data_IF_736982164518
#
_entry.id   IF_736982164518
#
_cell.length_a   1.000
_cell.length_b   1.000
_cell.length_c   1.000
_cell.angle_alpha   90.00
_cell.angle_beta   90.00
_cell.angle_gamma   90.00
#
_symmetry.space_group_name_H-M   'P 1'
#
loop_
_entity.id
_entity.type
_entity.pdbx_description
1 polymer ?
#
# COMPACT_ATOMS: atom_id res chain seq x y z
N UNK A 1 8.22 1.06 -19.98
CA UNK A 1 7.34 0.57 -18.76
C UNK A 1 7.82 1.32 -17.51
N UNK A 2 6.70 1.42 -16.37
CA UNK A 2 6.57 2.22 -15.34
C UNK A 2 6.31 1.58 -14.08
N UNK A 3 7.12 1.27 -13.42
CA UNK A 3 6.55 1.17 -12.17
C UNK A 3 6.39 2.62 -11.08
N UNK A 4 5.28 2.84 -10.02
CA UNK A 4 4.79 3.99 -9.73
C UNK A 4 4.27 3.61 -7.95
N UNK A 5 4.98 4.12 -7.39
CA UNK A 5 4.63 4.10 -6.20
C UNK A 5 4.45 4.78 -5.60
N UNK A 6 2.77 5.46 -4.83
CA UNK A 6 2.18 6.51 -4.29
C UNK A 6 2.25 6.12 -2.73
N UNK A 7 2.06 7.35 -1.67
CA UNK A 7 2.12 7.10 -0.09
C UNK A 7 0.93 8.09 -0.04
N UNK A 8 0.04 8.05 1.12
CA UNK A 8 -0.96 8.61 1.64
C UNK A 8 -1.36 8.17 2.61
N UNK A 9 -1.96 9.27 3.65
CA UNK A 9 -2.63 9.01 5.08
C UNK A 9 -4.24 9.16 4.85
N UNK A 10 -4.57 8.79 6.25
CA UNK A 10 -6.13 9.42 6.49
C UNK A 10 -5.65 9.30 8.05
N UNK A 11 -5.79 10.56 8.84
CA UNK A 11 -5.43 11.14 9.67
C UNK A 11 -6.72 10.95 10.92
N UNK A 12 -6.87 10.63 12.00
CA UNK A 12 -7.89 10.36 12.84
C UNK A 12 -8.48 11.87 12.95
N UNK A 13 -7.72 12.84 13.23
CA UNK A 13 -8.40 13.89 13.83
C UNK A 13 -9.22 14.68 12.27
N UNK A 14 -8.61 14.71 11.33
CA UNK A 14 -9.29 15.40 10.23
C UNK A 14 -10.59 14.20 10.15
N UNK A 15 -10.35 12.88 10.32
CA UNK A 15 -11.94 11.91 10.28
C UNK A 15 -12.81 11.93 10.78
N UNK A 16 -12.16 13.11 12.34
CA UNK A 16 -13.40 13.85 13.08
C UNK A 16 -14.13 14.81 12.73
N UNK A 17 -13.89 15.45 11.93
CA UNK A 17 -14.24 16.55 11.03
C UNK A 17 -14.96 15.93 9.86
N UNK A 18 -14.26 15.42 9.22
CA UNK A 18 -14.91 14.94 8.10
C UNK A 18 -16.27 13.62 7.95
N UNK A 19 -16.53 13.40 9.38
CA UNK A 19 -17.28 12.14 9.62
C UNK A 19 -16.95 11.18 8.78
N UNK A 20 -15.39 10.73 8.53
CA UNK A 20 -15.06 9.47 7.70
C UNK A 20 -15.16 8.37 8.97
N UNK A 21 -15.87 7.47 8.28
CA UNK A 21 -16.30 5.86 9.23
C UNK A 21 -15.35 4.56 8.48
N UNK A 22 -15.20 3.52 9.48
CA UNK A 22 -14.54 2.52 8.97
C UNK A 22 -15.35 1.97 7.62
N UNK A 23 -16.47 2.13 7.55
CA UNK A 23 -17.16 1.55 5.93
C UNK A 23 -16.74 2.39 5.08
N UNK A 24 -16.38 4.05 5.26
CA UNK A 24 -15.69 4.92 4.39
C UNK A 24 -14.96 4.59 3.45
N UNK A 25 -13.78 4.04 4.56
CA UNK A 25 -11.92 3.67 4.27
C UNK A 25 -11.70 2.23 3.74
N UNK A 26 -12.99 1.36 3.77
CA UNK A 26 -13.15 0.05 3.05
C UNK A 26 -13.67 0.36 1.70
N UNK A 27 -14.69 0.95 1.43
CA UNK A 27 -15.02 1.70 0.02
C UNK A 27 -14.01 2.80 -0.24
N UNK A 28 -13.59 3.67 -0.04
CA UNK A 28 -11.72 3.81 -0.35
C UNK A 28 -10.94 3.01 -1.02
N UNK A 29 -10.76 2.07 0.20
CA UNK A 29 -9.77 0.63 -0.72
C UNK A 29 -10.20 0.61 -1.95
N UNK A 30 -11.50 -0.24 -1.99
CA UNK A 30 -11.94 -0.84 -3.18
C UNK A 30 -11.86 0.02 -4.42
N UNK A 31 -12.39 1.20 -4.03
CA UNK A 31 -12.54 2.26 -5.39
C UNK A 31 -11.15 2.35 -5.96
N UNK A 32 -9.67 2.45 -4.87
CA UNK A 32 -8.95 2.71 -5.33
C UNK A 32 -7.58 1.96 -6.35
N UNK A 33 -8.07 0.36 -5.85
CA UNK A 33 -7.79 -0.69 -6.59
C UNK A 33 -8.27 -0.77 -7.54
N UNK A 34 -9.76 -0.54 -7.79
CA UNK A 34 -10.98 -1.05 -8.96
C UNK A 34 -10.30 0.51 -9.87
N UNK A 35 -10.02 1.24 -9.84
CA UNK A 35 -10.03 2.54 -10.26
C UNK A 35 -8.82 2.52 -11.63
N UNK A 36 -8.24 2.09 -10.37
CA UNK A 36 -6.87 2.09 -11.47
C UNK A 36 -6.26 1.19 -13.17
N UNK A 37 -7.25 0.09 -13.32
CA UNK A 37 -7.98 -0.63 -13.98
C UNK A 37 -8.57 -0.17 -14.83
N UNK A 38 -9.68 0.21 -14.37
CA UNK A 38 -11.32 1.36 -15.06
C UNK A 38 -10.73 2.57 -15.51
N UNK A 39 -10.25 3.05 -15.58
CA UNK A 39 -9.66 4.14 -15.80
C UNK A 39 -8.63 4.41 -17.40
N UNK A 40 -8.94 3.67 -18.40
CA UNK A 40 -7.91 3.67 -19.13
C UNK A 40 -8.05 5.13 -20.10
N UNK A 41 -6.28 5.77 -20.15
CA UNK A 41 -6.37 7.08 -20.76
C UNK A 41 -5.70 6.60 -22.27
N UNK A 42 -5.92 7.82 -23.14
CA UNK A 42 -5.36 7.66 -24.63
C UNK A 42 -3.65 7.11 -24.56
N UNK A 43 -3.02 7.68 -23.63
CA UNK A 43 -1.67 6.94 -23.46
C UNK A 43 -1.37 6.16 -22.43
N UNK A 44 -2.17 5.44 -21.92
CA UNK A 44 -2.19 4.85 -20.88
C UNK A 44 -3.35 3.69 -20.41
N UNK A 45 -3.42 2.85 -21.60
CA UNK A 45 -4.07 1.91 -21.80
C UNK A 45 -4.13 0.32 -20.91
N UNK A 46 -2.66 0.06 -20.16
CA UNK A 46 -2.45 -0.94 -19.82
C UNK A 46 -1.73 -0.76 -18.23
N UNK A 47 -2.95 0.19 -17.36
CA UNK A 47 -2.14 0.33 -16.00
C UNK A 47 -2.86 -1.00 -15.30
N UNK A 48 -2.12 -1.64 -14.38
CA UNK A 48 -2.52 -2.08 -13.34
C UNK A 48 -2.05 -1.99 -12.01
N UNK A 49 -2.89 -2.43 -11.18
CA UNK A 49 -2.51 -2.30 -9.49
C UNK A 49 -1.55 -3.67 -9.14
N UNK A 50 -0.55 -3.16 -8.58
CA UNK A 50 0.13 -4.21 -7.90
C UNK A 50 0.44 -4.54 -6.71
N UNK A 51 0.30 -3.62 -5.80
CA UNK A 51 0.06 -3.84 -4.55
C UNK A 51 -1.11 -2.80 -3.85
N UNK A 52 -1.59 -2.76 -2.95
CA UNK A 52 -2.47 -1.97 -2.24
C UNK A 52 -1.56 -2.80 -0.70
N UNK A 53 -1.19 -1.62 -0.03
CA UNK A 53 -1.16 -1.36 1.49
C UNK A 53 -1.41 -0.70 2.42
N UNK A 54 -2.48 -1.03 3.33
CA UNK A 54 -2.85 -0.14 4.36
C UNK A 54 -2.74 -0.52 5.71
N UNK A 55 -1.87 -0.18 6.68
CA UNK A 55 -1.53 0.25 7.83
C UNK A 55 -2.26 0.95 8.54
N UNK A 56 -2.95 0.29 9.63
CA UNK A 56 -3.95 0.32 10.91
C UNK A 56 -3.30 0.76 12.07
N UNK A 57 -2.61 1.77 12.44
CA UNK A 57 -1.73 2.01 13.73
C UNK A 57 -2.88 1.65 14.87
N UNK A 58 -2.21 1.09 15.93
CA UNK A 58 -2.71 1.51 17.35
C UNK A 58 -2.89 2.79 17.90
N UNK A 59 -3.76 3.14 18.54
CA UNK A 59 -4.07 4.19 19.82
C UNK A 59 -2.45 4.24 20.21
N UNK A 60 -2.45 5.67 20.03
CA UNK A 60 -0.96 6.15 20.77
C UNK A 60 0.08 6.32 19.47
N UNK A 61 0.24 5.52 18.95
CA UNK A 61 1.10 5.99 17.66
C UNK A 61 0.45 6.37 16.33
N UNK A 62 1.11 7.26 15.79
CA UNK A 62 0.92 8.18 14.77
C UNK A 62 1.15 7.64 13.47
N UNK A 63 0.34 7.84 12.31
CA UNK A 63 0.67 7.83 10.88
C UNK A 63 2.00 7.76 9.89
N UNK A 64 2.53 8.64 11.06
CA UNK A 64 4.01 8.55 10.45
C UNK A 64 4.85 7.99 11.23
N UNK A 65 4.53 6.95 12.36
CA UNK A 65 5.31 6.14 12.87
C UNK A 65 6.81 5.27 12.38
N UNK A 66 6.44 4.60 11.29
CA UNK A 66 7.57 4.28 10.75
C UNK A 66 8.23 5.04 9.27
N UNK A 67 7.36 6.47 8.96
CA UNK A 67 7.96 7.17 7.74
C UNK A 67 7.43 6.53 6.67
N UNK A 68 7.97 6.52 5.70
CA UNK A 68 7.80 6.32 4.42
C UNK A 68 7.45 5.06 4.16
N UNK A 69 6.71 4.25 4.12
CA UNK A 69 6.73 2.73 3.87
C UNK A 69 7.24 2.66 2.39
N UNK A 70 7.51 3.35 1.36
CA UNK A 70 7.66 2.99 0.19
C UNK A 70 9.45 2.67 0.50
N UNK A 71 10.26 3.17 1.54
CA UNK A 71 11.70 3.33 1.24
C UNK A 71 11.95 1.83 1.93
N UNK A 72 10.95 1.09 2.65
CA UNK A 72 11.13 -0.69 2.92
C UNK A 72 11.11 -1.57 1.64
N UNK A 73 10.68 -0.62 0.35
CA UNK A 73 10.36 -1.71 -0.69
C UNK A 73 11.96 -1.13 -1.51
N UNK A 74 12.20 -2.33 -1.94
CA UNK A 74 13.30 -2.54 -2.77
C UNK A 74 13.33 -2.98 -4.38
N UNK A 75 13.82 -2.58 -5.55
CA UNK A 75 13.69 -3.12 -6.94
C UNK A 75 14.76 -3.11 -7.29
N UNK A 76 15.26 -4.04 -7.91
CA UNK A 76 15.95 -4.28 -9.15
C UNK A 76 15.70 -3.88 -10.43
N UNK A 77 16.14 -2.71 -11.23
CA UNK A 77 15.50 -2.27 -12.32
C UNK A 77 16.86 -3.53 -13.47
N UNK A 78 16.03 -3.74 -14.27
CA UNK A 78 16.55 -4.63 -15.34
C UNK A 78 16.64 -4.00 -16.59
N UNK A 79 17.55 -4.22 -17.44
CA UNK A 79 17.33 -3.81 -19.27
C UNK A 79 16.05 -3.89 -19.71
N UNK A 80 15.48 -3.59 -20.29
CA UNK A 80 14.35 -4.01 -21.34
C UNK A 80 13.21 -4.33 -20.67
N UNK A 81 12.84 -3.66 -19.68
CA UNK A 81 11.60 -3.94 -18.34
C UNK A 81 10.45 -3.76 -19.56
N UNK A 82 9.67 -4.69 -19.67
CA UNK A 82 8.50 -4.71 -20.44
C UNK A 82 6.85 -4.96 -19.54
N UNK A 83 7.56 -5.77 -18.62
CA UNK A 83 6.18 -6.15 -17.72
C UNK A 83 6.60 -6.12 -16.14
N UNK A 84 5.65 -6.48 -15.43
CA UNK A 84 6.07 -6.37 -13.53
C UNK A 84 7.17 -7.57 -13.72
N UNK A 85 7.16 -8.71 -14.45
CA UNK A 85 7.98 -9.97 -14.14
C UNK A 85 9.32 -9.76 -14.80
N UNK A 86 9.85 -8.40 -15.20
CA UNK A 86 11.36 -7.90 -15.79
C UNK A 86 11.81 -7.16 -14.41
N UNK A 87 11.10 -6.78 -13.04
CA UNK A 87 11.28 -6.16 -12.25
C UNK A 87 11.28 -6.88 -11.17
N UNK A 88 12.50 -7.07 -10.37
CA UNK A 88 12.22 -7.80 -8.75
C UNK A 88 12.06 -6.64 -7.93
N UNK A 89 11.05 -7.31 -6.96
CA UNK A 89 10.41 -6.39 -5.98
C UNK A 89 10.68 -7.38 -5.22
N UNK A 90 11.42 -6.72 -4.12
CA UNK A 90 11.94 -7.07 -2.49
C UNK A 90 10.97 -6.11 -1.39
N UNK A 91 9.84 -7.54 -0.58
CA UNK A 91 9.18 -6.73 0.10
C UNK A 91 9.84 -7.24 1.86
N UNK A 92 10.80 -7.81 1.27
CA UNK A 92 11.09 -8.58 2.79
C UNK A 92 11.46 -7.67 3.91
N UNK A 93 12.15 -6.68 3.38
CA UNK A 93 12.03 -5.72 4.62
C UNK A 93 10.75 -5.10 5.19
N UNK A 94 10.22 -4.50 4.22
CA UNK A 94 8.66 -3.95 4.72
C UNK A 94 7.54 -5.38 5.77
N UNK A 95 7.88 -6.57 5.29
CA UNK A 95 7.40 -7.57 5.51
C UNK A 95 7.67 -7.99 7.33
N UNK A 96 9.35 -7.78 7.04
CA UNK A 96 9.58 -7.95 8.60
C UNK A 96 9.24 -6.63 9.65
N UNK A 97 9.39 -6.09 8.74
CA UNK A 97 9.67 -4.48 9.53
C UNK A 97 7.26 -4.22 10.80
N UNK A 98 6.65 -4.74 9.39
CA UNK A 98 5.01 -5.55 9.87
C UNK A 98 4.72 -6.24 10.67
N UNK A 99 5.30 -7.55 10.24
CA UNK A 99 5.00 -8.91 11.29
C UNK A 99 5.47 -8.37 12.87
N UNK A 100 6.69 -7.09 12.86
CA UNK A 100 7.50 -7.42 14.09
C UNK A 100 6.91 -7.01 14.94
N UNK A 101 6.19 -5.35 14.33
CA UNK A 101 5.26 -4.59 14.80
C UNK A 101 3.67 -4.53 15.07
N UNK A 102 3.29 -5.42 14.87
CA UNK A 102 1.70 -6.21 14.87
C UNK A 102 1.73 -6.71 16.33
N UNK A 103 0.44 -6.27 16.64
CA UNK A 103 -0.18 -7.21 17.85
C UNK A 103 -0.62 -6.37 18.98
N UNK A 104 -1.13 -6.69 20.06
CA UNK A 104 -1.34 -5.64 21.17
C UNK A 104 -0.41 -5.15 21.70
N UNK A 105 -0.55 -4.34 21.92
CA UNK A 105 0.65 -3.14 22.67
C UNK A 105 1.52 -2.55 22.11
N UNK A 106 1.59 -3.33 20.53
CA UNK A 106 2.42 -2.81 19.37
C UNK A 106 2.02 -1.08 18.57
N UNK A 107 2.64 -1.21 18.07
CA UNK A 107 2.65 -0.23 16.85
C UNK A 107 1.13 -0.19 15.55
N UNK A 108 0.56 -1.97 15.82
CA UNK A 108 0.22 -1.98 14.39
C UNK A 108 -1.09 -2.45 14.69
N UNK A 109 -2.03 -2.21 14.60
CA UNK A 109 -2.98 -2.88 14.74
C UNK A 109 -3.86 -4.04 13.58
N UNK A 110 -3.97 -4.01 12.86
CA UNK A 110 -4.04 -4.61 11.81
C UNK A 110 -3.37 -3.81 9.86
N UNK A 111 -3.18 -5.02 9.55
CA UNK A 111 -2.52 -4.51 7.41
C UNK A 111 -3.60 -4.98 7.05
N UNK A 112 -4.07 -4.39 5.71
CA UNK A 112 -4.85 -4.77 4.97
C UNK A 112 -3.74 -4.79 3.38
N UNK A 113 -4.28 -5.58 2.90
CA UNK A 113 -3.04 -6.36 1.90
C UNK A 113 -4.10 -6.67 0.49
N UNK A 114 -3.55 -6.15 -0.49
CA UNK A 114 -4.28 -6.80 -1.91
C UNK A 114 -3.16 -6.23 -3.02
N UNK A 115 -2.99 -7.88 -4.08
CA UNK A 115 -1.45 -7.75 -4.57
C UNK A 115 -1.67 -8.51 -5.62
N UNK A 116 -1.00 -8.25 -6.43
CA UNK A 116 -0.59 -8.91 -7.59
C UNK A 116 0.50 -9.26 -8.06
N UNK A 117 1.53 -9.16 -6.83
CA UNK A 117 3.19 -9.45 -6.66
C UNK A 117 3.13 -10.85 -6.30
N UNK A 118 2.00 -12.07 -6.18
CA UNK A 118 2.37 -13.55 -5.61
C UNK A 118 2.00 -13.10 -3.91
N UNK A 119 2.09 -14.62 -3.34
CA UNK A 119 1.65 -14.45 -2.13
C UNK A 119 2.30 -13.53 -0.78
N UNK A 120 1.82 -12.54 -0.52
CA UNK A 120 2.83 -12.09 0.88
C UNK A 120 1.83 -12.41 2.30
N UNK A 121 2.99 -11.94 3.32
CA UNK A 121 2.60 -12.28 4.23
C UNK A 121 3.08 -11.31 5.06
N UNK A 122 2.06 -10.82 5.53
CA UNK A 122 1.84 -9.35 6.39
C UNK A 122 1.20 -9.81 7.45
#
# INVERSE_FOLDING_TARGET
>A
YSLLAFNGSINKNTAKYNGLTVEDRAKFREAIWSSISAQPTRSKMNQYPQLYLEVVYNEGFSNGHFGDLRRYIKTSPQEHVRNINDVGVDMSALQALLNDNKGAGKAIKEVFVKSNLGALNF
#
